data_IF_028568437269
#
_entry.id   IF_028568437269
#
_cell.length_a   1.000
_cell.length_b   1.000
_cell.length_c   1.000
_cell.angle_alpha   90.00
_cell.angle_beta   90.00
_cell.angle_gamma   90.00
#
_symmetry.space_group_name_H-M   'P 1'
#
loop_
_entity.id
_entity.type
_entity.pdbx_description
1 polymer ?
#
# COMPACT_ATOMS: atom_id res chain seq x y z
N UNK A 1 -9.56 8.25 5.01
CA UNK A 1 -9.65 7.14 5.90
C UNK A 1 -11.36 7.69 6.27
N UNK A 2 -12.31 7.20 7.34
CA UNK A 2 -13.13 7.71 7.85
C UNK A 2 -12.76 9.29 8.47
N UNK A 3 -14.01 9.87 8.47
CA UNK A 3 -14.07 11.01 9.30
C UNK A 3 -12.62 12.23 9.62
N UNK A 4 -12.12 12.31 8.27
CA UNK A 4 -11.01 13.35 7.52
C UNK A 4 -9.89 12.50 8.64
N UNK A 5 -10.14 11.39 9.14
CA UNK A 5 -8.36 11.23 8.83
C UNK A 5 -7.67 10.89 7.63
N UNK A 6 -6.57 11.01 7.98
CA UNK A 6 -5.17 10.96 6.40
C UNK A 6 -4.25 9.65 7.00
N UNK A 7 -3.63 8.92 5.98
CA UNK A 7 -2.60 8.19 5.73
C UNK A 7 -1.52 8.99 5.03
N UNK A 8 -0.32 8.56 5.80
CA UNK A 8 0.91 9.22 5.33
C UNK A 8 1.68 7.72 4.69
N UNK A 9 1.84 8.08 3.66
CA UNK A 9 3.23 6.74 3.30
C UNK A 9 4.58 6.87 2.83
N UNK A 10 5.68 6.34 3.70
CA UNK A 10 6.60 6.43 2.97
C UNK A 10 7.77 5.53 2.85
N UNK A 11 7.75 5.03 1.44
CA UNK A 11 8.74 4.34 0.86
C UNK A 11 9.78 4.30 0.58
N UNK A 12 10.65 3.26 1.08
CA UNK A 12 11.86 2.96 0.40
C UNK A 12 12.57 2.42 -0.71
N UNK A 13 11.44 1.74 -1.59
CA UNK A 13 11.29 1.52 -2.73
C UNK A 13 11.88 2.79 -3.90
N UNK A 14 12.64 1.78 -4.48
CA UNK A 14 12.67 0.40 -5.44
C UNK A 14 13.70 0.07 -4.57
N UNK A 15 14.75 0.33 -3.89
CA UNK A 15 15.86 0.15 -3.63
C UNK A 15 15.75 -0.18 -2.01
N UNK A 16 15.00 0.29 -1.19
CA UNK A 16 14.89 -0.35 -0.40
C UNK A 16 13.75 -1.09 -0.28
N UNK A 17 13.62 -1.84 0.93
CA UNK A 17 13.46 -3.33 1.28
C UNK A 17 11.84 -3.00 2.31
N UNK A 18 11.30 -1.32 2.27
CA UNK A 18 10.36 -1.49 4.13
C UNK A 18 9.60 0.15 3.21
N UNK A 19 8.57 -0.26 3.95
CA UNK A 19 7.82 0.76 3.57
C UNK A 19 6.59 1.20 5.17
N UNK A 20 6.25 2.83 5.15
CA UNK A 20 5.90 2.72 6.75
C UNK A 20 4.71 3.54 6.22
N UNK A 21 3.59 3.06 6.81
CA UNK A 21 2.30 3.62 6.97
C UNK A 21 1.97 4.68 8.51
N UNK A 22 1.57 5.73 8.35
CA UNK A 22 1.54 6.76 9.67
C UNK A 22 -0.18 6.80 9.62
N UNK A 23 -0.52 6.67 9.92
CA UNK A 23 -2.26 7.43 10.35
C UNK A 23 -2.01 8.59 11.42
N UNK A 24 -2.91 9.86 10.76
CA UNK A 24 -3.39 10.53 11.76
C UNK A 24 -4.62 10.68 11.86
N UNK A 25 -4.91 11.47 12.69
CA UNK A 25 -6.40 11.67 13.30
C UNK A 25 -6.59 12.85 12.36
N UNK A 26 -8.28 13.36 12.78
CA UNK A 26 -8.65 14.54 11.84
C UNK A 26 -7.90 15.97 12.42
N UNK A 27 -7.22 15.57 13.47
CA UNK A 27 -6.68 17.12 14.09
C UNK A 27 -4.84 16.84 13.81
N UNK A 28 -5.17 15.88 12.81
CA UNK A 28 -3.29 15.70 12.28
C UNK A 28 -2.30 15.01 13.36
N UNK A 29 -2.89 14.57 13.71
CA UNK A 29 -2.09 13.70 15.05
C UNK A 29 -2.05 12.53 14.73
N UNK A 30 -0.45 11.76 15.24
CA UNK A 30 -0.58 10.44 14.54
C UNK A 30 -0.65 9.21 15.85
N UNK A 31 -1.44 8.60 15.24
CA UNK A 31 -2.64 7.50 15.87
C UNK A 31 -1.15 5.98 15.63
N UNK A 32 -1.28 5.94 14.43
CA UNK A 32 -0.73 4.85 14.69
C UNK A 32 0.67 4.81 13.66
N UNK A 33 2.01 4.20 13.41
CA UNK A 33 2.72 3.96 12.52
C UNK A 33 3.21 2.38 12.66
N UNK A 34 3.17 1.96 11.25
CA UNK A 34 3.88 0.91 11.38
C UNK A 34 4.42 0.38 9.61
N UNK A 35 5.47 -0.40 10.05
CA UNK A 35 5.73 -1.34 8.63
C UNK A 35 4.55 -2.39 8.20
N UNK A 36 4.93 -1.61 6.20
CA UNK A 36 3.50 -2.14 5.49
C UNK A 36 3.61 -3.73 4.76
N UNK A 37 4.72 -4.02 4.39
CA UNK A 37 5.48 -5.07 3.88
C UNK A 37 6.06 -6.14 4.54
N UNK A 38 5.03 -6.53 5.36
CA UNK A 38 5.37 -7.68 6.37
C UNK A 38 4.69 -9.10 6.02
N UNK A 39 4.97 -10.04 5.84
CA UNK A 39 4.77 -11.61 5.85
C UNK A 39 3.40 -11.74 6.72
N UNK A 40 3.06 -11.21 7.75
CA UNK A 40 1.79 -10.81 8.13
C UNK A 40 0.83 -10.18 7.85
N UNK A 41 1.44 -8.91 7.26
CA UNK A 41 0.36 -7.92 6.73
C UNK A 41 -0.32 -8.74 5.24
N UNK A 42 0.84 -8.91 4.61
CA UNK A 42 0.31 -9.68 3.04
C UNK A 42 0.00 -10.91 3.67
N UNK A 43 -0.51 -11.60 4.63
CA UNK A 43 -1.44 -12.92 5.20
C UNK A 43 -2.85 -12.28 4.79
N UNK A 44 -2.94 -11.11 5.36
CA UNK A 44 -4.80 -10.46 5.34
C UNK A 44 -4.88 -10.17 3.78
N UNK A 45 -4.28 -10.20 2.88
CA UNK A 45 -4.94 -10.04 1.42
C UNK A 45 -6.21 -11.36 1.40
N UNK A 46 -7.66 -11.00 1.13
CA UNK A 46 -8.62 -11.64 0.79
C UNK A 46 -8.91 -11.83 -1.02
N UNK A 47 -7.83 -12.50 -1.73
CA UNK A 47 -8.27 -12.68 -3.09
C UNK A 47 -9.83 -12.63 -3.36
N UNK A 48 -10.01 -11.81 -4.49
CA UNK A 48 -11.31 -11.97 -5.43
C UNK A 48 -12.34 -10.59 -4.40
N UNK A 49 -11.83 -10.18 -3.06
CA UNK A 49 -12.38 -9.27 -2.71
C UNK A 49 -11.76 -7.93 -2.76
N UNK A 50 -10.09 -7.92 -2.53
CA UNK A 50 -9.09 -6.98 -2.31
C UNK A 50 -9.21 -6.41 -4.03
N UNK A 51 -9.48 -5.32 -4.11
CA UNK A 51 -9.52 -4.17 -5.28
C UNK A 51 -7.58 -3.92 -5.14
N UNK A 52 -6.90 -3.39 -6.64
CA UNK A 52 -6.13 -2.80 -6.50
C UNK A 52 -5.99 -1.56 -5.56
N UNK A 53 -7.15 -0.54 -5.58
CA UNK A 53 -7.02 0.20 -4.50
C UNK A 53 -6.89 -0.10 -2.81
N UNK A 54 -7.46 -0.99 -2.72
CA UNK A 54 -7.14 -1.76 -1.39
C UNK A 54 -5.68 -2.49 -1.36
N UNK A 55 -5.06 -2.47 -2.13
CA UNK A 55 -3.75 -3.30 -2.03
C UNK A 55 -2.89 -2.07 -1.95
N UNK A 56 -2.74 -0.98 -2.78
CA UNK A 56 -2.02 0.24 -2.68
C UNK A 56 -2.36 1.34 -1.78
N UNK A 57 -3.83 1.44 -0.69
CA UNK A 57 -3.67 1.37 0.17
C UNK A 57 -3.32 1.39 1.68
N UNK A 58 -3.00 -0.21 1.52
CA UNK A 58 -2.34 -1.00 2.62
C UNK A 58 -0.63 -1.14 2.40
N UNK A 59 -0.40 -1.20 1.44
CA UNK A 59 1.06 -1.38 0.90
C UNK A 59 1.93 -0.49 0.71
N UNK A 60 0.91 0.26 -0.26
CA UNK A 60 1.63 1.45 -0.90
C UNK A 60 1.77 1.23 -2.57
N UNK A 61 2.11 2.12 -3.38
CA UNK A 61 2.21 1.90 -5.35
C UNK A 61 3.47 0.94 -5.03
N UNK A 62 3.20 -0.04 -5.80
CA UNK A 62 4.45 -1.12 -6.31
C UNK A 62 5.79 -0.40 -6.82
N UNK A 63 6.91 -1.59 -6.58
CA UNK A 63 8.29 -0.71 -6.76
C UNK A 63 8.25 -0.62 -8.83
N UNK A 64 7.35 -1.62 -8.98
CA UNK A 64 7.76 -1.12 -10.08
C UNK A 64 6.26 -1.74 -11.29
N UNK A 65 6.10 -1.23 -11.97
CA UNK A 65 5.05 -1.51 -12.91
C UNK A 65 5.56 -2.04 -14.54
N UNK A 66 5.38 -3.45 -14.73
CA UNK A 66 5.76 -4.01 -15.97
C UNK A 66 4.61 -4.24 -16.61
N UNK A 67 5.35 -4.50 -18.42
CA UNK A 67 4.79 -4.79 -19.32
C UNK A 67 5.08 -6.09 -19.97
N UNK A 68 4.58 -6.67 -20.07
CA UNK A 68 5.17 -8.13 -21.23
C UNK A 68 4.24 -7.85 -22.19
N UNK A 69 4.98 -7.98 -23.50
CA UNK A 69 4.78 -8.10 -24.81
C UNK A 69 3.81 -8.95 -25.48
N UNK A 70 3.36 -9.62 -25.06
CA UNK A 70 1.81 -10.47 -24.94
C UNK A 70 0.41 -9.96 -24.31
N UNK A 71 0.72 -8.68 -23.51
CA UNK A 71 -0.13 -8.37 -22.64
C UNK A 71 -0.59 -6.58 -22.63
N UNK A 72 -1.18 -5.97 -23.31
CA UNK A 72 -1.28 -4.60 -23.75
C UNK A 72 -1.31 -3.95 -22.70
N UNK A 73 -2.15 -4.26 -21.44
CA UNK A 73 -2.03 -3.63 -20.11
C UNK A 73 -0.87 -3.72 -18.69
N UNK A 74 -0.88 -3.05 -17.69
CA UNK A 74 -0.06 -3.50 -16.74
C UNK A 74 -0.29 -4.74 -16.07
N UNK A 75 0.60 -5.50 -15.84
CA UNK A 75 0.66 -6.44 -14.90
C UNK A 75 -0.16 -6.71 -14.03
N UNK A 76 -0.26 -5.88 -12.89
CA UNK A 76 -1.62 -5.00 -11.54
C UNK A 76 -2.70 -5.12 -12.47
N UNK A 77 -3.50 -5.92 -12.58
CA UNK A 77 -5.28 -5.43 -13.35
C UNK A 77 -5.77 -5.86 -11.68
#
# INVERSE_FOLDING_TARGET
MPNGAERLQYSLQPVGRYAWMVDLDAAGKVVASRQALTIDNFNRIEPGTWTRDHVEREFGPPAFVEAVASWNGPILT
#
